data_IF_015786380666
#
_entry.id   IF_015786380666
#
_cell.length_a   1.000
_cell.length_b   1.000
_cell.length_c   1.000
_cell.angle_alpha   90.00
_cell.angle_beta   90.00
_cell.angle_gamma   90.00
#
_symmetry.space_group_name_H-M   'P 1'
#
loop_
_entity.id
_entity.type
_entity.pdbx_description
1 polymer ?
#
# COMPACT_ATOMS: atom_id res chain seq x y z
N UNK A 1 -20.75 2.01 -15.06
CA UNK A 1 -19.63 1.84 -14.08
C UNK A 1 -19.42 1.23 -12.98
N UNK A 2 -18.77 0.42 -13.11
CA UNK A 2 -18.96 -0.20 -11.30
C UNK A 2 -17.93 0.83 -10.25
N UNK A 3 -18.55 1.29 -9.14
CA UNK A 3 -18.15 1.96 -8.60
C UNK A 3 -17.29 1.21 -7.70
N UNK A 4 -15.50 1.62 -7.81
CA UNK A 4 -14.43 0.95 -7.25
C UNK A 4 -14.02 1.34 -5.79
N UNK A 5 -15.14 2.31 -5.56
CA UNK A 5 -14.79 3.32 -3.64
C UNK A 5 -15.20 2.18 -2.82
N UNK A 6 -16.26 1.40 -3.67
CA UNK A 6 -16.76 0.27 -2.37
C UNK A 6 -16.87 -1.26 -2.46
N UNK A 7 -15.82 -1.41 -3.28
CA UNK A 7 -15.82 -2.82 -3.53
C UNK A 7 -14.30 -3.27 -2.73
N UNK A 8 -14.18 -4.56 -2.15
CA UNK A 8 -12.96 -4.57 -1.69
C UNK A 8 -11.73 -5.64 -2.61
N UNK A 9 -11.01 -4.67 -3.26
CA UNK A 9 -10.54 -4.97 -4.34
C UNK A 9 -9.12 -5.89 -4.25
N UNK A 10 -9.26 -6.76 -5.19
CA UNK A 10 -7.84 -7.43 -5.00
C UNK A 10 -6.59 -6.76 -5.44
N UNK A 11 -5.02 -7.50 -5.07
CA UNK A 11 -3.98 -6.81 -5.12
C UNK A 11 -3.71 -5.86 -6.03
N UNK A 12 -3.73 -6.68 -7.04
CA UNK A 12 -3.21 -5.81 -8.40
C UNK A 12 -4.76 -5.03 -9.11
N UNK A 13 -6.01 -5.32 -8.43
CA UNK A 13 -6.95 -3.87 -8.97
C UNK A 13 -7.00 -2.93 -7.90
N UNK A 14 -6.63 -2.85 -6.79
CA UNK A 14 -6.29 -2.00 -5.80
C UNK A 14 -5.35 -1.01 -5.95
N UNK A 15 -4.11 -1.89 -6.52
CA UNK A 15 -3.00 -1.19 -6.66
C UNK A 15 -3.32 0.17 -7.97
N UNK A 16 -3.88 -0.71 -9.12
CA UNK A 16 -4.50 0.19 -10.72
C UNK A 16 -5.29 0.94 -9.84
N UNK A 17 -6.28 1.09 -8.91
CA UNK A 17 -7.56 2.14 -8.58
C UNK A 17 -6.05 2.79 -7.77
N UNK A 18 -5.26 2.84 -6.92
CA UNK A 18 -5.05 3.83 -6.36
C UNK A 18 -3.70 4.46 -6.91
N UNK A 19 -3.21 4.18 -8.11
CA UNK A 19 -2.67 4.53 -8.88
C UNK A 19 -3.19 5.57 -9.97
N UNK A 20 -4.17 4.81 -10.71
CA UNK A 20 -4.61 5.34 -12.07
C UNK A 20 -5.96 5.78 -11.56
N UNK A 21 -6.46 5.86 -10.80
CA UNK A 21 -7.79 6.35 -10.11
C UNK A 21 -8.13 6.89 -9.48
N UNK A 22 -7.11 6.66 -7.80
CA UNK A 22 -6.69 7.82 -7.00
C UNK A 22 -5.49 8.40 -6.28
N UNK A 23 -4.94 8.70 -7.52
CA UNK A 23 -3.10 8.96 -7.49
C UNK A 23 -3.06 10.13 -6.04
N UNK A 24 -3.85 11.21 -6.09
CA UNK A 24 -3.52 12.07 -5.22
C UNK A 24 -4.87 12.67 -4.66
N UNK A 25 -5.58 11.42 -4.29
CA UNK A 25 -6.68 12.08 -3.50
C UNK A 25 -6.60 12.00 -2.04
N UNK A 26 -6.51 13.20 -1.31
CA UNK A 26 -6.67 13.13 0.20
C UNK A 26 -8.03 13.56 0.90
N UNK A 27 -8.82 12.88 0.35
CA UNK A 27 -10.39 13.10 1.10
C UNK A 27 -10.53 12.10 1.44
N UNK A 28 -11.67 11.86 2.42
CA UNK A 28 -12.93 10.70 2.41
C UNK A 28 -11.45 9.87 3.32
N UNK A 29 -12.47 8.33 3.39
CA UNK A 29 -11.49 7.28 4.19
C UNK A 29 -10.60 6.15 3.35
N UNK A 30 -9.91 5.54 3.66
CA UNK A 30 -9.64 4.16 3.49
C UNK A 30 -9.68 2.91 4.51
N UNK A 31 -10.00 2.01 3.53
CA UNK A 31 -10.11 0.78 4.12
C UNK A 31 -8.49 0.18 4.87
N UNK A 32 -8.57 -0.76 5.98
CA UNK A 32 -7.21 -1.37 6.39
C UNK A 32 -6.80 -2.77 4.87
N UNK A 33 -7.71 -2.93 4.36
CA UNK A 33 -7.62 -3.87 3.14
C UNK A 33 -6.66 -2.81 2.32
N UNK A 34 -7.73 -1.57 1.39
CA UNK A 34 -6.90 -1.01 0.59
C UNK A 34 -5.73 -0.54 1.04
N UNK A 35 -5.51 -0.22 2.44
CA UNK A 35 -3.72 0.50 2.40
C UNK A 35 -2.97 -0.66 2.38
N UNK A 36 -3.28 -1.71 3.48
CA UNK A 36 -2.46 -2.97 3.36
C UNK A 36 -1.64 -3.41 2.20
N UNK A 37 -2.90 -3.64 1.48
CA UNK A 37 -2.73 -4.46 0.23
C UNK A 37 -1.76 -3.38 -0.75
N UNK A 38 -2.06 -2.54 -1.33
CA UNK A 38 -1.12 -1.49 -2.03
C UNK A 38 -0.03 -1.52 -1.47
N UNK A 39 0.40 -1.38 0.13
CA UNK A 39 1.91 -0.79 0.19
C UNK A 39 2.44 -2.23 0.23
N UNK A 40 1.63 -3.20 0.23
CA UNK A 40 2.47 -4.69 0.38
C UNK A 40 3.20 -4.68 -1.61
N UNK A 41 1.84 -4.45 -2.46
CA UNK A 41 2.67 -4.25 -3.67
C UNK A 41 3.81 -3.66 -4.00
N UNK A 42 3.40 -2.72 -3.26
CA UNK A 42 4.93 -1.70 -3.19
C UNK A 42 6.26 -2.04 -2.51
N UNK A 43 6.29 -2.61 -1.62
CA UNK A 43 7.39 -3.58 -1.01
C UNK A 43 7.65 -4.56 -1.76
N UNK A 44 6.82 -5.34 -2.69
CA UNK A 44 7.05 -6.30 -3.62
C UNK A 44 7.79 -5.70 -4.72
N UNK A 45 7.37 -4.39 -5.52
CA UNK A 45 7.70 -3.84 -6.72
C UNK A 45 9.06 -3.47 -6.52
N UNK A 46 9.28 -2.87 -4.94
CA UNK A 46 10.56 -2.00 -4.59
C UNK A 46 11.72 -3.24 -4.41
N UNK A 47 11.22 -4.11 -3.50
CA UNK A 47 12.13 -5.56 -3.76
C UNK A 47 12.75 -5.94 -4.57
N UNK A 48 12.00 -5.90 -5.65
CA UNK A 48 12.63 -6.71 -6.99
C UNK A 48 13.28 -5.67 -7.34
N UNK A 49 13.22 -4.40 -7.30
CA UNK A 49 14.08 -3.41 -7.98
C UNK A 49 15.48 -3.26 -7.32
N UNK A 50 15.21 -3.29 -5.97
CA UNK A 50 16.85 -3.41 -5.03
C UNK A 50 17.46 -4.86 -5.34
N UNK A 51 16.59 -5.85 -5.65
CA UNK A 51 17.23 -7.13 -5.84
C UNK A 51 18.24 -7.16 -6.77
N UNK A 52 17.93 -6.43 -8.20
CA UNK A 52 18.48 -6.27 -9.33
C UNK A 52 19.23 -5.21 -9.20
N UNK A 53 19.54 -4.41 -8.67
CA UNK A 53 20.19 -3.12 -8.34
C UNK A 53 21.27 -3.72 -7.99
N UNK A 54 21.21 -4.66 -6.87
CA UNK A 54 21.94 -5.21 -6.03
C UNK A 54 22.88 -5.93 -7.07
N UNK A 55 22.40 -6.99 -7.60
CA UNK A 55 22.68 -8.27 -9.06
C UNK A 55 23.71 -7.11 -9.98
N UNK A 56 23.42 -6.19 -10.13
CA UNK A 56 23.53 -5.41 -11.51
C UNK A 56 24.68 -4.52 -11.03
N UNK A 57 24.94 -4.34 -9.28
CA UNK A 57 25.90 -3.21 -8.97
C UNK A 57 27.27 -2.79 -9.21
N UNK A 58 28.02 -4.01 -9.79
CA UNK A 58 29.37 -3.73 -10.21
C UNK A 58 29.18 -3.90 -11.95
N UNK A 59 28.10 -3.41 -12.73
CA UNK A 59 28.18 -3.14 -13.97
C UNK A 59 27.76 -1.72 -14.38
N UNK A 60 27.74 -1.91 -15.80
CA UNK A 60 27.47 -0.63 -16.70
C UNK A 60 25.75 -0.19 -16.20
N UNK A 61 24.77 -0.83 -16.09
CA UNK A 61 23.74 -1.51 -15.50
C UNK A 61 22.95 -0.70 -14.31
N UNK A 62 24.07 -0.86 -13.15
CA UNK A 62 24.04 0.02 -12.06
C UNK A 62 23.44 1.16 -11.71
N UNK A 63 23.84 2.55 -13.23
CA UNK A 63 22.99 3.65 -13.06
C UNK A 63 21.70 3.35 -13.47
N UNK A 64 21.09 2.81 -14.26
CA UNK A 64 20.20 2.73 -14.86
C UNK A 64 18.93 1.96 -14.08
N UNK A 65 19.95 1.01 -13.07
CA UNK A 65 19.10 0.48 -11.95
C UNK A 65 18.77 1.36 -10.61
N UNK A 66 19.39 2.51 -10.95
CA UNK A 66 19.25 3.75 -9.89
C UNK A 66 18.51 4.33 -9.91
N UNK A 67 18.19 4.79 -11.44
CA UNK A 67 17.43 5.59 -12.23
C UNK A 67 15.56 5.53 -12.08
N UNK A 68 15.88 3.72 -12.13
CA UNK A 68 14.35 3.29 -11.66
C UNK A 68 14.14 2.95 -10.49
N UNK A 69 15.23 2.80 -9.66
CA UNK A 69 13.98 2.79 -8.43
C UNK A 69 13.93 4.60 -8.22
N UNK A 70 14.53 5.70 -8.74
CA UNK A 70 14.25 6.76 -8.35
C UNK A 70 13.11 7.61 -8.76
N UNK A 71 12.98 7.03 -10.26
CA UNK A 71 11.84 6.93 -10.78
C UNK A 71 10.81 6.32 -9.78
N UNK A 72 10.65 5.23 -9.48
CA UNK A 72 9.61 4.62 -8.69
C UNK A 72 8.98 4.91 -7.47
N UNK A 73 10.36 5.31 -6.70
CA UNK A 73 9.77 6.27 -5.51
C UNK A 73 8.93 7.50 -5.92
N UNK A 74 9.68 8.53 -6.20
CA UNK A 74 8.75 9.28 -6.77
C UNK A 74 7.39 9.42 -7.35
N UNK A 75 7.06 8.42 -8.26
CA UNK A 75 5.69 7.81 -8.68
C UNK A 75 4.81 7.29 -7.71
N UNK A 76 5.45 6.18 -6.45
CA UNK A 76 4.59 6.22 -5.72
C UNK A 76 4.29 6.77 -4.36
N UNK A 77 5.35 7.92 -4.44
CA UNK A 77 5.02 8.98 -3.30
C UNK A 77 3.98 9.29 -2.74
N UNK A 78 3.34 9.93 -3.74
CA UNK A 78 1.78 11.00 -3.69
C UNK A 78 0.80 9.80 -3.63
N UNK A 79 0.42 8.92 -4.21
CA UNK A 79 -0.14 7.90 -3.66
C UNK A 79 -0.59 7.57 -2.37
N UNK A 80 1.38 6.90 -2.38
CA UNK A 80 1.48 6.43 -0.97
C UNK A 80 1.55 7.45 0.44
N UNK A 81 1.37 8.64 0.48
CA UNK A 81 0.57 9.84 1.42
C UNK A 81 -0.98 10.00 0.99
N UNK A 82 -1.16 10.28 -0.10
CA UNK A 82 -2.58 10.02 -0.24
C UNK A 82 -3.50 8.84 0.68
N UNK A 83 -3.07 7.73 0.66
CA UNK A 83 -3.97 6.57 0.97
C UNK A 83 -3.73 6.45 2.24
N UNK A 84 -2.08 7.06 3.07
CA UNK A 84 -1.85 7.14 4.44
C UNK A 84 -2.69 8.05 5.22
N UNK A 85 -2.91 8.98 4.06
CA UNK A 85 -3.98 10.25 4.57
C UNK A 85 -5.41 10.14 5.19
N UNK A 86 -6.21 9.28 4.28
CA UNK A 86 -7.47 8.58 3.70
C UNK A 86 -7.58 7.52 4.95
N UNK A 87 -6.28 6.52 5.29
CA UNK A 87 -6.30 5.69 6.58
C UNK A 87 -6.24 6.26 7.34
N UNK A 88 -5.72 7.55 7.79
CA UNK A 88 -6.16 8.55 9.09
C UNK A 88 -6.93 8.84 9.34
N UNK A 89 -7.69 9.38 8.16
CA UNK A 89 -9.40 9.73 8.29
C UNK A 89 -10.15 8.75 8.82
N UNK A 90 -10.00 7.29 8.50
CA UNK A 90 -10.70 6.32 9.24
C UNK A 90 -10.87 5.86 10.16
N UNK A 91 -9.81 6.01 10.83
CA UNK A 91 -9.50 6.35 12.66
C UNK A 91 -9.99 7.65 13.17
N UNK A 92 -10.42 8.73 12.52
CA UNK A 92 -11.05 10.11 13.12
C UNK A 92 -9.92 10.55 13.72
N UNK A 93 -8.77 10.28 12.42
CA UNK A 93 -7.54 11.47 12.72
C UNK A 93 -6.76 12.31 11.88
N UNK A 94 -6.40 13.20 12.36
CA UNK A 94 -5.84 14.02 10.45
C UNK A 94 -4.61 13.60 9.71
N UNK A 95 -4.37 13.58 8.86
CA UNK A 95 -3.47 13.11 7.91
C UNK A 95 -2.10 13.71 7.98
N UNK A 96 -1.58 14.55 8.80
CA UNK A 96 -0.89 15.12 9.78
C UNK A 96 0.06 14.35 10.46
N UNK A 97 -0.92 13.18 11.08
CA UNK A 97 -0.40 12.05 11.82
C UNK A 97 0.55 11.53 11.21
N UNK A 98 0.53 11.14 9.77
CA UNK A 98 2.20 10.98 8.82
C UNK A 98 3.57 11.63 9.37
N UNK A 99 3.61 13.30 9.60
CA UNK A 99 4.77 13.39 10.06
C UNK A 99 5.45 12.58 11.07
N UNK A 100 4.64 11.88 12.02
CA UNK A 100 5.02 11.69 13.47
C UNK A 100 6.22 10.37 12.74
N UNK A 101 6.02 10.28 11.59
CA UNK A 101 6.98 8.56 11.30
C UNK A 101 8.34 9.07 11.20
N UNK A 102 8.57 10.76 11.04
CA UNK A 102 10.04 11.41 10.70
C UNK A 102 10.64 11.59 12.49
N UNK A 103 9.79 11.36 13.58
CA UNK A 103 10.10 11.81 14.60
C UNK A 103 11.18 9.98 15.07
N UNK A 104 12.38 9.98 15.52
CA UNK A 104 12.49 8.36 16.00
C UNK A 104 11.52 7.83 16.73
N UNK A 105 11.74 6.45 16.56
CA UNK A 105 10.64 5.13 17.01
C UNK A 105 8.98 6.23 16.71
N UNK A 106 8.76 7.02 16.18
CA UNK A 106 7.22 7.53 15.96
C UNK A 106 6.53 6.39 14.69
N UNK A 107 7.68 6.40 13.80
CA UNK A 107 6.99 5.20 12.69
C UNK A 107 6.23 3.57 13.36
N UNK A 108 6.42 3.58 14.61
CA UNK A 108 6.10 2.62 15.75
C UNK A 108 4.34 2.76 15.80
N UNK A 109 4.00 4.24 16.31
CA UNK A 109 2.89 4.51 16.58
C UNK A 109 2.17 5.55 15.09
N UNK A 110 2.67 5.12 13.89
CA UNK A 110 2.14 5.32 12.89
C UNK A 110 1.49 4.59 12.43
N UNK A 111 2.04 3.06 12.18
CA UNK A 111 1.86 1.40 11.98
C UNK A 111 0.64 1.12 12.94
N UNK A 112 0.65 1.32 14.12
CA UNK A 112 -0.40 1.37 15.37
C UNK A 112 -1.56 1.88 14.84
N UNK A 113 -1.36 2.81 14.42
CA UNK A 113 -2.98 3.62 13.81
C UNK A 113 -3.08 3.28 12.57
N UNK A 114 -2.21 2.65 11.25
CA UNK A 114 -2.56 2.29 10.72
C UNK A 114 -3.05 1.20 10.41
N UNK A 115 -3.40 0.29 11.29
CA UNK A 115 -3.27 -0.83 12.04
C UNK A 115 -4.60 -0.97 12.56
N UNK A 116 -5.21 -0.06 13.11
CA UNK A 116 -6.26 -0.16 13.87
C UNK A 116 -7.92 0.18 13.49
N UNK A 117 -8.77 -0.60 13.69
CA UNK A 117 -9.69 -0.41 13.10
C UNK A 117 -10.27 0.66 12.81
N UNK A 118 -11.42 1.10 11.50
CA UNK A 118 -12.01 2.21 11.60
C UNK A 118 -12.64 2.48 12.04
N UNK A 119 -13.46 3.49 12.73
CA UNK A 119 -14.25 4.58 12.65
C UNK A 119 -16.09 3.58 12.67
N UNK A 120 -16.78 3.15 13.68
CA UNK A 120 -17.40 2.34 12.96
C UNK A 120 -19.30 3.36 12.52
N UNK A 121 -18.90 4.49 12.64
CA UNK A 121 -19.89 5.52 12.27
C UNK A 121 -19.27 6.47 11.39
N UNK A 122 -20.32 7.52 10.83
CA UNK A 122 -19.82 8.58 10.41
C UNK A 122 -18.90 9.61 11.23
N UNK A 123 -17.50 9.74 10.74
CA UNK A 123 -16.45 10.52 11.42
C UNK A 123 -16.48 11.93 10.50
N UNK A 124 -15.88 13.22 10.88
CA UNK A 124 -15.94 14.14 10.30
C UNK A 124 -14.79 14.17 8.75
N UNK A 125 -14.51 13.17 8.68
CA UNK A 125 -14.26 12.69 6.80
C UNK A 125 -14.92 12.02 6.34
N UNK A 126 -16.02 11.51 6.52
CA UNK A 126 -17.53 10.65 5.86
C UNK A 126 -17.70 9.67 6.45
N UNK A 127 -18.71 8.88 5.61
CA UNK A 127 -19.07 7.60 6.44
C UNK A 127 -17.83 6.51 5.84
N UNK A 128 -18.00 5.48 6.84
CA UNK A 128 -17.27 4.23 6.67
C UNK A 128 -17.23 3.50 5.76
N UNK A 129 -16.08 2.92 5.21
CA UNK A 129 -15.97 2.54 4.26
C UNK A 129 -16.80 0.98 4.12
N UNK A 130 -17.95 1.18 3.85
CA UNK A 130 -18.60 -0.19 3.27
C UNK A 130 -17.87 -0.91 1.81
N UNK A 131 -17.00 -2.23 2.67
CA UNK A 131 -16.50 -2.64 1.26
C UNK A 131 -17.15 -4.22 1.07
N UNK A 132 -18.10 -4.09 0.05
CA UNK A 132 -18.50 -5.21 -0.62
C UNK A 132 -17.53 -6.07 -1.42
N UNK A 133 -17.38 -7.60 -0.46
CA UNK A 133 -16.77 -8.53 -1.38
C UNK A 133 -16.97 -8.96 -2.63
N UNK A 134 -15.86 -8.82 -3.62
CA UNK A 134 -15.94 -9.28 -4.88
C UNK A 134 -16.29 -10.84 -5.09
N UNK A 135 -17.22 -11.71 -5.24
CA UNK A 135 -17.73 -12.84 -5.21
C UNK A 135 -17.49 -13.31 -6.84
N UNK A 136 -16.65 -14.92 -7.24
CA UNK A 136 -16.64 -15.37 -8.24
C UNK A 136 -17.81 -15.15 -9.42
N UNK A 137 -18.95 -14.58 -9.10
CA UNK A 137 -20.03 -14.56 -9.96
C UNK A 137 -20.00 -12.95 -10.98
N UNK A 138 -19.47 -11.67 -9.86
CA UNK A 138 -19.42 -10.54 -9.89
C UNK A 138 -17.91 -9.81 -10.42
N UNK A 139 -16.83 -11.20 -9.81
CA UNK A 139 -15.75 -11.08 -10.59
C UNK A 139 -15.69 -11.54 -12.33
N UNK A 140 -16.53 -12.49 -12.62
CA UNK A 140 -17.20 -12.71 -14.21
C UNK A 140 -17.86 -12.17 -14.87
N UNK A 141 -18.72 -10.94 -14.13
CA UNK A 141 -19.52 -10.27 -14.86
C UNK A 141 -18.76 -8.61 -14.80
N UNK A 142 -17.71 -8.75 -13.86
CA UNK A 142 -17.00 -7.11 -14.09
C UNK A 142 -16.03 -7.20 -14.78
N UNK A 143 -15.06 -8.38 -14.81
CA UNK A 143 -13.45 -8.74 -15.42
C UNK A 143 -12.52 -8.36 -14.23
N UNK A 144 -13.25 -7.90 -12.96
CA UNK A 144 -12.24 -7.62 -11.77
C UNK A 144 -11.93 -8.82 -10.79
N UNK A 145 -10.68 -8.95 -10.41
CA UNK A 145 -10.23 -10.20 -9.33
C UNK A 145 -11.26 -10.24 -8.14
N UNK A 146 -11.29 -11.79 -8.16
CA UNK A 146 -12.14 -11.88 -6.79
C UNK A 146 -11.47 -11.25 -5.25
N UNK A 147 -12.17 -10.66 -4.31
CA UNK A 147 -11.55 -10.53 -3.13
C UNK A 147 -10.75 -11.61 -2.19
N UNK A 148 -8.66 -11.13 -2.36
CA UNK A 148 -8.39 -12.26 -1.17
C UNK A 148 -9.42 -12.56 0.17
N UNK A 149 -9.01 -13.92 0.46
CA UNK A 149 -9.45 -14.35 1.67
C UNK A 149 -8.52 -14.18 3.04
N UNK A 150 -8.86 -14.07 4.07
CA UNK A 150 -7.85 -13.64 5.23
C UNK A 150 -7.02 -14.37 5.48
N UNK A 151 -6.84 -15.60 4.86
CA UNK A 151 -5.92 -16.36 4.77
C UNK A 151 -4.65 -16.31 3.94
N UNK A 152 -5.32 -15.77 3.18
CA UNK A 152 -4.12 -15.10 1.63
C UNK A 152 -3.99 -13.99 1.93
N UNK A 153 -4.48 -12.53 2.71
CA UNK A 153 -3.95 -12.02 3.34
C UNK A 153 -2.62 -11.68 3.79
N UNK A 154 -3.09 -12.94 5.11
CA UNK A 154 -1.92 -13.40 6.01
C UNK A 154 -0.42 -13.76 5.82
N UNK A 155 -0.87 -14.95 4.49
CA UNK A 155 0.37 -15.43 3.50
C UNK A 155 0.93 -14.12 3.15
N UNK A 156 0.47 -12.93 2.31
CA UNK A 156 0.87 -12.64 1.59
C UNK A 156 1.65 -11.31 2.58
N UNK A 157 1.22 -10.86 3.92
CA UNK A 157 1.86 -9.94 4.92
C UNK A 157 2.83 -10.98 5.40
N UNK A 158 3.03 -12.22 5.73
CA UNK A 158 4.27 -12.52 5.92
C UNK A 158 5.64 -12.84 4.88
N UNK A 159 4.81 -12.76 3.61
CA UNK A 159 6.06 -12.89 2.68
C UNK A 159 6.27 -11.23 2.53
N UNK A 160 5.56 -10.09 2.51
CA UNK A 160 6.19 -8.94 2.44
C UNK A 160 6.88 -8.46 4.01
N UNK A 161 6.88 -9.04 4.74
CA UNK A 161 7.54 -8.82 6.39
C UNK A 161 9.04 -9.77 5.65
N UNK A 162 8.77 -10.78 5.48
CA UNK A 162 10.23 -11.88 4.91
C UNK A 162 11.03 -10.90 3.72
N UNK A 163 10.53 -10.42 2.47
CA UNK A 163 11.04 -9.81 1.97
C UNK A 163 11.79 -8.55 2.37
N UNK A 164 11.17 -7.53 3.33
CA UNK A 164 11.53 -6.50 4.22
C UNK A 164 12.68 -6.74 5.14
N UNK A 165 12.90 -7.95 5.13
CA UNK A 165 14.50 -8.62 6.59
C UNK A 165 15.22 -8.91 5.32
N UNK A 166 15.05 -9.78 4.26
CA UNK A 166 15.87 -10.00 3.59
C UNK A 166 16.62 -9.00 2.65
N UNK A 167 16.30 -7.70 2.50
CA UNK A 167 16.75 -6.43 2.05
C UNK A 167 17.27 -5.84 2.77
N UNK A 168 16.98 -5.75 4.28
CA UNK A 168 17.76 -5.25 5.44
C UNK A 168 19.17 -6.09 5.50
N UNK A 169 19.16 -7.16 5.14
CA UNK A 169 20.37 -8.13 5.14
C UNK A 169 21.26 -7.64 4.04
N UNK A 170 20.73 -7.74 2.74
CA UNK A 170 20.98 -7.42 1.80
C UNK A 170 21.53 -6.20 1.50
N UNK A 171 21.43 -5.29 2.27
CA UNK A 171 21.92 -3.94 2.44
C UNK A 171 23.08 -4.42 3.48
N UNK A 172 22.96 -4.59 4.39
CA UNK A 172 24.24 -4.59 5.13
C UNK A 172 25.64 -5.76 4.44
N UNK A 173 25.23 -6.62 3.44
CA UNK A 173 26.12 -7.50 3.15
C UNK A 173 27.26 -6.30 1.89
N UNK A 174 26.09 -5.64 0.88
CA UNK A 174 26.20 -4.48 0.00
C UNK A 174 27.17 -3.53 0.44
N UNK A 175 26.92 -2.49 1.76
CA UNK A 175 27.65 -1.88 2.14
C UNK A 175 28.99 -1.97 2.73
#
# INVERSE_FOLDING_TARGET
MTDLSIKNLSYVDNFKHTVMGNFANFKGRASRSEYWRFYGITIVIAGIINVLSALFMNTALSSVFGLISMAYNVAILLPSIGLGVRRFHDVGKSGWMLLISLIPFGIIYVIYLLAQKGDEGDNQYGSPVSYETITAEEAARTGLKETPSEDMDRKFMFACIGIVIFEVILMGIVA
#
